data_IF_799893995022
#
_entry.id   IF_799893995022
#
_cell.length_a   1.000
_cell.length_b   1.000
_cell.length_c   1.000
_cell.angle_alpha   90.00
_cell.angle_beta   90.00
_cell.angle_gamma   90.00
#
_symmetry.space_group_name_H-M   'P 1'
#
loop_
_entity.id
_entity.type
_entity.pdbx_description
1 polymer ?
#
# COMPACT_ATOMS: atom_id res chain seq x y z
N UNK A 1 -7.99 -8.96 -11.78
CA UNK A 1 -6.55 -8.77 -11.28
C UNK A 1 -6.22 -10.59 -10.23
N UNK A 2 -5.01 -10.48 -10.23
CA UNK A 2 -4.34 -11.85 -9.36
C UNK A 2 -3.47 -10.97 -8.29
N UNK A 3 -3.21 -9.26 -8.18
CA UNK A 3 -2.68 -8.79 -7.14
C UNK A 3 -3.44 -7.80 -7.17
N UNK A 4 -3.56 -6.83 -5.83
CA UNK A 4 -4.23 -5.87 -5.62
C UNK A 4 -2.90 -4.84 -4.27
N UNK A 5 -3.24 -3.81 -5.06
CA UNK A 5 -2.48 -2.73 -4.10
C UNK A 5 -3.53 -2.06 -3.56
N UNK A 6 -3.59 -1.75 -1.87
CA UNK A 6 -4.54 -1.22 -1.33
C UNK A 6 -3.41 0.34 -0.62
N UNK A 7 -3.77 1.12 -0.07
CA UNK A 7 -3.26 1.80 0.90
C UNK A 7 -4.33 2.19 1.71
N UNK A 8 -4.40 2.91 2.98
CA UNK A 8 -5.06 3.29 4.11
C UNK A 8 -4.01 3.25 5.49
N UNK A 9 -4.62 4.25 6.40
CA UNK A 9 -3.84 4.59 7.39
C UNK A 9 -3.77 3.56 8.79
N UNK A 10 -4.35 3.00 8.91
CA UNK A 10 -4.67 2.67 9.73
C UNK A 10 -5.21 0.89 9.81
N UNK A 11 -5.01 0.00 10.88
CA UNK A 11 -5.21 -1.25 10.64
C UNK A 11 -6.80 -1.64 10.39
N UNK A 12 -7.52 -0.86 11.33
CA UNK A 12 -9.09 -0.66 10.98
C UNK A 12 -9.39 -0.99 9.14
N UNK A 13 -8.79 0.01 9.16
CA UNK A 13 -9.22 1.01 7.55
C UNK A 13 -8.59 -0.25 6.39
N UNK A 14 -7.18 -0.56 6.45
CA UNK A 14 -7.00 -1.94 5.71
C UNK A 14 -7.70 -2.96 5.81
N UNK A 15 -8.29 -3.48 7.21
CA UNK A 15 -8.84 -4.70 7.59
C UNK A 15 -10.54 -4.63 6.92
N UNK A 16 -10.85 -3.22 6.85
CA UNK A 16 -12.19 -3.00 6.05
C UNK A 16 -11.87 -3.05 4.61
N UNK A 17 -10.80 -3.01 4.04
CA UNK A 17 -10.77 -2.75 2.85
C UNK A 17 -10.67 -4.52 1.77
N UNK A 18 -10.03 -4.93 2.77
CA UNK A 18 -9.26 -6.24 2.93
C UNK A 18 -10.81 -7.11 2.55
N UNK A 19 -11.47 -6.83 3.63
CA UNK A 19 -12.47 -7.99 3.94
C UNK A 19 -13.55 -7.63 2.85
N UNK A 20 -13.80 -5.85 2.45
CA UNK A 20 -14.58 -5.67 1.04
C UNK A 20 -14.37 -6.49 0.08
N UNK A 21 -12.99 -6.50 -0.35
CA UNK A 21 -12.19 -7.38 -1.27
C UNK A 21 -12.61 -8.88 -1.56
N UNK A 22 -12.46 -9.76 -0.61
CA UNK A 22 -13.01 -10.98 -0.18
C UNK A 22 -14.44 -11.06 -0.59
N UNK A 23 -15.25 -10.48 0.08
CA UNK A 23 -16.63 -10.72 0.01
C UNK A 23 -16.87 -10.54 -1.14
N UNK A 24 -16.38 -9.22 -2.18
CA UNK A 24 -16.69 -9.66 -3.63
C UNK A 24 -16.01 -10.17 -4.11
N UNK A 25 -14.98 -11.31 -4.33
CA UNK A 25 -14.74 -12.07 -4.70
C UNK A 25 -15.87 -13.30 -4.61
N UNK A 26 -16.07 -13.77 -3.42
CA UNK A 26 -17.05 -14.29 -3.52
C UNK A 26 -18.27 -14.28 -4.00
N UNK A 27 -19.14 -12.91 -3.78
CA UNK A 27 -20.05 -12.96 -4.30
C UNK A 27 -20.24 -13.08 -6.02
N UNK A 28 -19.21 -13.08 -6.73
CA UNK A 28 -18.74 -13.12 -7.85
C UNK A 28 -18.41 -14.79 -8.04
N UNK A 29 -18.51 -15.67 -7.20
CA UNK A 29 -18.46 -17.27 -7.11
C UNK A 29 -16.78 -17.41 -7.39
N UNK A 30 -15.68 -17.03 -7.17
CA UNK A 30 -14.56 -16.66 -6.62
C UNK A 30 -13.99 -17.62 -5.45
N UNK A 31 -12.88 -17.65 -5.34
CA UNK A 31 -11.97 -18.17 -4.33
C UNK A 31 -11.70 -16.98 -3.61
N UNK A 32 -11.99 -16.17 -2.27
CA UNK A 32 -11.58 -15.10 -1.94
C UNK A 32 -10.12 -15.09 -1.53
N UNK A 33 -8.99 -16.22 -1.48
CA UNK A 33 -7.88 -16.03 -1.79
C UNK A 33 -7.09 -16.14 -3.19
N UNK A 34 -8.13 -16.13 -4.28
CA UNK A 34 -7.66 -16.08 -5.62
C UNK A 34 -6.87 -14.79 -5.78
N UNK A 35 -6.90 -13.88 -5.33
CA UNK A 35 -6.38 -12.77 -5.51
C UNK A 35 -5.22 -12.33 -4.41
N UNK A 36 -4.10 -11.82 -4.42
CA UNK A 36 -3.03 -11.55 -3.11
C UNK A 36 -3.50 -9.74 -3.24
N UNK A 37 -3.73 -9.04 -1.86
CA UNK A 37 -4.07 -8.40 -1.32
C UNK A 37 -2.43 -6.91 -0.22
N UNK A 38 -1.80 -6.45 -1.07
CA UNK A 38 -0.33 -5.82 -0.62
C UNK A 38 -1.27 -4.20 -0.22
N UNK A 39 -0.56 -3.77 0.93
CA UNK A 39 -1.05 -3.11 1.61
C UNK A 39 0.22 -1.88 1.59
N UNK A 40 0.24 -0.96 1.03
CA UNK A 40 1.18 -0.08 0.70
C UNK A 40 1.85 0.50 2.65
N UNK A 41 3.00 0.65 3.13
CA UNK A 41 3.78 1.18 3.94
C UNK A 41 4.65 1.38 4.20
N UNK A 42 5.30 2.07 4.90
CA UNK A 42 7.04 2.74 4.83
C UNK A 42 7.27 2.60 6.37
N UNK A 43 8.93 1.93 6.03
CA UNK A 43 9.49 1.61 7.35
C UNK A 43 10.90 2.75 7.74
N UNK A 44 10.57 2.80 9.25
CA UNK A 44 12.30 4.13 9.38
C UNK A 44 12.61 2.74 10.42
N UNK A 45 13.52 2.06 10.23
CA UNK A 45 14.70 1.29 11.03
C UNK A 45 15.92 1.46 11.45
N UNK A 46 16.34 1.55 12.78
CA UNK A 46 17.42 1.68 13.30
C UNK A 46 17.73 0.45 14.05
N UNK A 47 19.28 0.16 14.92
CA UNK A 47 19.84 -0.65 15.85
C UNK A 47 18.77 -0.80 16.81
N UNK A 48 17.89 0.05 17.34
CA UNK A 48 17.43 0.14 18.52
C UNK A 48 16.17 1.88 18.36
N UNK A 49 14.95 1.02 18.76
CA UNK A 49 13.58 1.79 19.13
C UNK A 49 14.02 3.73 19.53
N UNK A 50 14.92 3.51 19.84
CA UNK A 50 14.97 5.26 20.30
C UNK A 50 16.13 5.43 19.23
N UNK A 51 16.91 4.94 18.59
CA UNK A 51 17.76 5.34 17.39
C UNK A 51 16.54 5.25 15.99
N UNK A 52 15.83 4.43 15.86
CA UNK A 52 14.58 4.50 14.42
C UNK A 52 13.86 5.90 14.52
N UNK A 53 13.29 5.95 16.01
CA UNK A 53 12.64 7.07 16.96
C UNK A 53 13.32 8.41 16.22
N UNK A 54 15.14 8.81 16.75
CA UNK A 54 15.33 10.08 16.11
C UNK A 54 15.84 9.98 15.26
N UNK A 55 15.63 9.05 13.79
CA UNK A 55 16.10 9.09 12.52
C UNK A 55 14.78 9.39 11.91
N UNK A 56 13.27 9.03 12.62
CA UNK A 56 12.20 9.29 12.25
C UNK A 56 11.94 11.38 12.06
N UNK A 57 12.21 11.82 13.56
CA UNK A 57 11.97 12.76 14.26
C UNK A 57 13.35 13.48 13.11
N UNK A 58 14.17 13.25 12.35
CA UNK A 58 14.82 14.17 11.41
C UNK A 58 14.26 14.21 10.72
N UNK A 59 13.83 12.64 9.87
CA UNK A 59 13.13 13.11 8.64
C UNK A 59 12.07 13.96 8.96
N UNK A 60 11.35 13.97 9.74
CA UNK A 60 9.96 14.79 9.93
C UNK A 60 10.64 16.41 9.73
N UNK A 61 11.53 16.75 10.09
CA UNK A 61 12.35 18.32 9.63
C UNK A 61 12.42 18.81 8.83
N UNK A 62 12.80 18.06 7.48
CA UNK A 62 12.15 17.68 6.33
C UNK A 62 11.02 17.78 5.75
N UNK A 63 10.19 17.13 6.47
CA UNK A 63 8.52 17.37 5.78
C UNK A 63 8.36 19.14 5.59
N UNK A 64 7.10 18.67 4.54
CA UNK A 64 6.85 19.89 3.92
C UNK A 64 5.39 20.10 4.33
N UNK A 65 4.77 21.09 5.43
CA UNK A 65 3.61 20.80 5.93
C UNK A 65 2.41 21.22 4.40
N UNK A 66 2.75 22.32 3.48
CA UNK A 66 2.10 22.75 2.66
C UNK A 66 2.57 21.83 1.28
N UNK A 67 3.54 21.11 1.28
CA UNK A 67 3.82 19.77 0.55
C UNK A 67 2.54 18.77 0.81
N UNK A 68 2.79 18.25 2.05
CA UNK A 68 1.36 17.67 2.22
C UNK A 68 0.23 17.67 1.81
N UNK A 69 -0.05 18.89 2.24
CA UNK A 69 -1.65 19.16 2.11
C UNK A 69 -2.15 19.74 0.66
N UNK A 70 -0.91 20.04 -0.17
CA UNK A 70 -0.92 19.64 -1.80
C UNK A 70 -1.09 18.30 -2.30
N UNK A 71 -0.57 17.06 -1.77
CA UNK A 71 -0.63 15.94 -1.92
C UNK A 71 -1.68 15.66 -1.45
N UNK A 72 -2.04 15.39 -0.32
CA UNK A 72 -3.74 15.14 0.19
C UNK A 72 -5.33 16.10 -0.50
N UNK A 73 -4.78 17.07 -1.00
CA UNK A 73 -5.64 18.20 -2.19
C UNK A 73 -5.80 17.22 -3.14
N UNK A 74 -4.54 17.13 -3.85
CA UNK A 74 -4.83 16.58 -5.08
C UNK A 74 -5.19 15.09 -5.52
N UNK A 75 -4.92 13.77 -4.30
CA UNK A 75 -5.50 12.96 -4.74
C UNK A 75 -6.92 13.07 -4.01
N UNK A 76 -7.50 13.45 -3.20
CA UNK A 76 -8.98 13.90 -2.25
C UNK A 76 -9.91 14.56 -3.46
N UNK A 77 -8.89 15.30 -4.05
CA UNK A 77 -9.82 16.11 -5.02
C UNK A 77 -10.56 17.43 -3.56
N UNK A 78 -10.24 17.58 -2.80
CA UNK A 78 -10.51 18.44 -1.51
C UNK A 78 -9.43 19.56 -1.26
N UNK A 79 -9.50 21.04 -1.52
CA UNK A 79 -8.68 22.04 -1.16
C UNK A 79 -8.61 22.18 0.87
N UNK A 80 -7.73 21.57 0.63
CA UNK A 80 -7.99 21.61 2.18
C UNK A 80 -6.73 23.15 2.73
N UNK A 81 -6.25 23.75 1.80
CA UNK A 81 -6.05 25.61 2.55
C UNK A 81 -7.22 25.86 2.98
N UNK A 82 -8.30 25.72 2.13
CA UNK A 82 -9.30 26.40 2.72
C UNK A 82 -9.90 25.84 3.97
N UNK A 83 -9.19 25.36 5.10
CA UNK A 83 -9.37 25.35 6.34
C UNK A 83 -8.40 24.94 7.21
N UNK A 84 -8.95 25.55 8.84
CA UNK A 84 -7.68 25.70 9.35
C UNK A 84 -7.00 24.10 9.36
N UNK A 85 -5.93 24.30 10.39
CA UNK A 85 -5.01 22.98 10.78
C UNK A 85 -5.64 22.42 11.68
N UNK A 86 -6.29 23.22 12.80
CA UNK A 86 -7.14 21.69 13.76
C UNK A 86 -8.57 21.63 13.31
N UNK A 87 -8.98 21.85 12.31
CA UNK A 87 -9.90 21.29 11.62
C UNK A 87 -10.28 20.19 11.44
N UNK A 88 -11.15 19.32 11.89
CA UNK A 88 -11.61 17.94 11.37
C UNK A 88 -11.99 17.81 10.64
N UNK A 89 -11.67 16.61 9.77
CA UNK A 89 -11.57 15.80 8.39
C UNK A 89 -12.83 15.41 8.20
N UNK A 90 -13.94 15.88 7.56
CA UNK A 90 -15.34 15.45 7.11
C UNK A 90 -15.21 14.74 5.80
N UNK A 91 -16.32 13.86 5.87
CA UNK A 91 -16.55 13.29 4.39
C UNK A 91 -17.22 14.84 3.40
N UNK A 92 -16.37 13.94 2.28
CA UNK A 92 -16.79 15.32 1.19
C UNK A 92 -16.75 14.41 0.39
N UNK A 93 -17.67 14.54 -0.84
CA UNK A 93 -17.85 13.92 -2.33
C UNK A 93 -17.21 14.69 -3.46
N UNK A 94 -16.46 14.13 -3.90
CA UNK A 94 -15.44 14.43 -4.97
C UNK A 94 -15.76 13.58 -6.21
N UNK A 95 -15.00 14.16 -7.16
CA UNK A 95 -14.49 13.11 -8.52
C UNK A 95 -13.02 12.78 -8.12
N UNK A 96 -12.50 12.92 -7.45
CA UNK A 96 -11.28 12.42 -7.31
C UNK A 96 -11.21 11.15 -6.67
N UNK A 97 -10.27 10.63 -5.90
CA UNK A 97 -10.03 9.77 -4.88
C UNK A 97 -10.74 9.51 -3.91
N UNK A 98 -12.29 9.22 -3.76
CA UNK A 98 -13.39 9.31 -2.55
C UNK A 98 -12.73 8.00 -1.78
N UNK A 99 -12.30 7.13 -1.80
CA UNK A 99 -11.89 6.07 -0.80
C UNK A 99 -10.28 6.57 0.53
N UNK A 100 -9.60 7.28 -0.22
CA UNK A 100 -8.76 8.02 0.40
C UNK A 100 -9.96 9.16 1.59
N UNK A 101 -10.48 10.19 1.53
CA UNK A 101 -11.47 10.60 2.13
C UNK A 101 -12.28 9.49 3.33
N UNK A 102 -12.69 8.22 2.77
CA UNK A 102 -13.28 7.61 3.56
C UNK A 102 -12.32 6.76 4.56
N UNK A 103 -10.94 6.45 4.02
CA UNK A 103 -10.06 6.18 5.01
C UNK A 103 -9.53 7.13 6.20
N UNK A 104 -9.99 7.85 5.90
CA UNK A 104 -9.59 8.95 7.00
C UNK A 104 -11.05 9.21 7.87
N UNK A 105 -11.99 9.20 7.80
CA UNK A 105 -13.23 9.63 7.97
C UNK A 105 -14.40 8.53 8.75
N UNK A 106 -14.13 7.47 7.75
CA UNK A 106 -15.34 6.13 8.01
C UNK A 106 -14.56 5.33 8.63
N UNK A 107 -13.28 5.05 7.81
CA UNK A 107 -12.74 3.63 8.17
C UNK A 107 -12.20 3.50 9.46
N UNK A 108 -12.02 4.01 10.32
CA UNK A 108 -11.79 4.02 11.95
C UNK A 108 -11.98 4.91 13.17
N UNK A 109 -13.29 4.07 13.59
CA UNK A 109 -13.79 5.50 14.40
C UNK A 109 -13.18 6.15 15.40
N UNK A 110 -12.21 5.34 15.86
CA UNK A 110 -11.59 5.34 17.14
C UNK A 110 -10.26 6.25 16.91
N UNK A 111 -10.29 6.88 14.93
CA UNK A 111 -8.82 7.52 15.10
C UNK A 111 -9.91 9.01 14.23
N UNK A 112 -10.08 10.45 14.97
CA UNK A 112 -10.18 11.68 14.32
C UNK A 112 -9.08 12.53 14.24
N UNK A 113 -8.97 12.48 12.49
CA UNK A 113 -7.60 13.04 11.83
C UNK A 113 -8.13 14.81 11.73
N UNK A 114 -7.31 15.82 12.10
CA UNK A 114 -7.44 16.96 11.70
C UNK A 114 -6.38 16.90 10.20
N UNK A 115 -6.55 18.66 9.59
CA UNK A 115 -6.11 18.99 8.68
C UNK A 115 -4.45 18.72 8.96
N UNK A 116 -3.92 19.42 9.86
CA UNK A 116 -2.72 19.09 10.31
C UNK A 116 -1.92 18.01 10.24
N UNK A 117 -2.75 16.81 11.28
CA UNK A 117 -2.88 15.71 10.86
C UNK A 117 -2.32 14.79 9.65
N UNK A 118 -3.22 14.99 9.38
CA UNK A 118 -3.13 14.44 7.87
C UNK A 118 -1.91 15.39 6.86
N UNK A 119 -1.96 16.39 7.11
CA UNK A 119 -0.90 16.98 5.94
C UNK A 119 0.69 16.72 6.66
N UNK A 120 1.01 16.13 7.51
CA UNK A 120 2.31 15.84 8.43
C UNK A 120 2.42 14.79 8.12
N UNK A 121 1.61 13.44 8.02
CA UNK A 121 1.39 12.35 7.66
C UNK A 121 1.62 12.47 6.44
N UNK A 122 1.28 12.64 5.37
CA UNK A 122 0.60 12.67 3.80
C UNK A 122 2.43 13.29 3.41
N UNK A 123 3.37 14.05 3.96
CA UNK A 123 4.46 14.79 3.67
C UNK A 123 5.58 14.13 4.16
N UNK A 124 5.77 12.73 4.65
CA UNK A 124 6.44 11.72 4.88
C UNK A 124 5.75 10.50 4.65
N UNK A 125 4.97 9.76 5.02
CA UNK A 125 4.74 8.52 4.66
C UNK A 125 3.30 8.31 3.18
N UNK A 126 2.94 9.39 3.02
CA UNK A 126 2.17 8.78 1.91
C UNK A 126 1.04 8.78 2.60
N UNK A 127 0.47 7.83 1.97
CA UNK A 127 -1.17 7.26 2.60
C UNK A 127 -1.27 6.12 3.43
N UNK A 128 0.05 5.72 3.70
CA UNK A 128 0.30 4.50 4.31
C UNK A 128 0.56 4.84 5.54
N UNK A 129 0.88 3.72 6.40
CA UNK A 129 1.16 3.73 7.86
C UNK A 129 2.89 3.43 7.71
N UNK A 130 3.50 4.30 8.70
CA UNK A 130 4.76 4.19 8.82
C UNK A 130 5.09 3.91 10.48
N UNK A 131 6.07 2.52 10.10
CA UNK A 131 6.55 1.46 10.85
C UNK A 131 7.68 1.78 11.73
N UNK A 132 8.12 2.52 12.68
CA UNK A 132 9.37 3.28 12.84
C UNK A 132 9.72 1.80 14.39
N UNK A 133 11.18 1.63 14.67
CA UNK A 133 11.78 0.75 15.67
C UNK A 133 12.75 0.17 15.56
N UNK A 134 13.15 -0.58 16.11
CA UNK A 134 14.21 -1.90 15.81
C UNK A 134 13.96 -3.09 15.26
N UNK A 135 14.79 -3.69 15.05
CA UNK A 135 14.40 -4.86 13.79
C UNK A 135 13.48 -5.83 14.53
N UNK A 136 13.57 -6.17 15.37
CA UNK A 136 12.54 -6.98 16.65
C UNK A 136 11.40 -6.19 16.39
N UNK A 137 10.88 -4.81 16.91
CA UNK A 137 9.57 -4.11 16.82
C UNK A 137 9.26 -4.22 15.24
N UNK A 138 10.21 -3.90 14.42
CA UNK A 138 9.72 -3.54 12.91
C UNK A 138 9.34 -5.10 12.29
N UNK A 139 9.43 -6.11 12.72
CA UNK A 139 8.94 -7.63 12.55
C UNK A 139 7.87 -7.98 13.11
N UNK A 140 7.85 -7.72 14.47
CA UNK A 140 6.47 -7.78 15.48
C UNK A 140 5.51 -7.10 14.38
N UNK A 141 5.54 -5.93 14.40
CA UNK A 141 4.40 -4.80 13.60
C UNK A 141 4.27 -5.42 12.16
N UNK A 142 4.81 -5.85 11.46
CA UNK A 142 4.49 -6.60 10.07
C UNK A 142 3.79 -7.75 10.16
N UNK A 143 4.51 -8.86 11.37
CA UNK A 143 3.23 -9.72 11.48
C UNK A 143 1.32 -9.42 12.45
N UNK A 144 1.79 -8.64 13.20
CA UNK A 144 0.63 -8.07 13.26
C UNK A 144 -0.13 -7.38 12.72
N UNK A 145 0.28 -6.85 11.44
CA UNK A 145 -0.51 -6.22 10.14
C UNK A 145 -0.75 -7.43 9.92
N UNK A 146 0.01 -8.19 9.00
CA UNK A 146 -0.56 -10.10 8.85
C UNK A 146 -1.76 -10.14 9.38
N UNK A 147 -1.66 -10.40 10.59
CA UNK A 147 -2.76 -11.85 11.24
C UNK A 147 -3.63 -10.64 11.37
N UNK A 148 -3.59 -9.48 11.91
CA UNK A 148 -4.87 -8.42 12.40
C UNK A 148 -5.53 -7.83 11.05
N UNK A 149 -5.23 -8.02 9.53
CA UNK A 149 -5.84 -6.74 8.48
C UNK A 149 -5.93 -8.10 7.70
N UNK A 150 -5.43 -8.99 7.34
CA UNK A 150 -5.50 -10.75 6.62
C UNK A 150 -4.97 -10.01 4.85
N UNK A 151 -3.87 -8.99 5.32
CA UNK A 151 -3.34 -8.73 4.06
C UNK A 151 -2.05 -10.26 3.71
N UNK A 152 -1.76 -10.13 2.46
CA UNK A 152 -1.20 -11.14 1.71
C UNK A 152 0.55 -10.63 1.49
N UNK A 153 0.74 -9.77 2.01
CA UNK A 153 2.34 -8.55 2.69
C UNK A 153 2.17 -7.41 1.87
N UNK A 154 3.47 -6.94 1.65
CA UNK A 154 3.32 -5.50 2.03
C UNK A 154 3.66 -4.90 0.15
N UNK A 155 3.60 -3.46 -0.03
CA UNK A 155 4.31 -2.54 -1.05
C UNK A 155 4.63 -1.55 -0.29
N UNK A 156 6.27 -1.66 -0.14
CA UNK A 156 7.30 -0.48 0.73
C UNK A 156 7.30 0.29 -0.03
N UNK A 157 6.89 1.67 0.42
CA UNK A 157 7.24 2.78 0.10
C UNK A 157 8.99 3.44 0.89
N UNK A 158 9.35 4.02 0.52
CA UNK A 158 10.49 4.33 0.92
C UNK A 158 10.26 6.28 1.58
N UNK A 159 10.59 6.38 2.31
CA UNK A 159 10.64 7.90 3.07
C UNK A 159 12.14 8.82 2.20
N UNK A 160 13.34 8.27 2.27
CA UNK A 160 14.53 8.56 2.08
C UNK A 160 14.56 7.63 0.43
N UNK A 161 15.37 7.90 -0.64
CA UNK A 161 15.60 6.92 -1.74
C UNK A 161 16.40 6.71 -1.65
N UNK A 162 16.93 5.17 -1.93
CA UNK A 162 18.41 3.91 -1.81
C UNK A 162 17.72 3.52 -0.18
N UNK A 163 18.55 4.30 0.82
CA UNK A 163 18.37 4.61 1.96
C UNK A 163 17.31 3.65 2.82
N UNK A 164 15.84 3.92 3.27
CA UNK A 164 14.86 3.20 3.14
C UNK A 164 14.98 1.88 2.86
N UNK A 165 15.13 1.30 1.57
CA UNK A 165 15.23 -0.10 1.04
C UNK A 165 16.39 -0.81 1.66
N UNK A 166 17.71 0.25 2.06
CA UNK A 166 18.97 -0.41 2.17
C UNK A 166 18.95 -1.15 4.10
N UNK A 167 18.52 0.09 4.78
CA UNK A 167 17.99 -0.01 6.06
C UNK A 167 16.86 -1.34 5.89
N UNK A 168 16.14 -1.71 5.38
CA UNK A 168 15.24 -2.71 5.18
C UNK A 168 16.08 -4.14 5.28
N UNK A 169 16.89 -4.11 3.89
CA UNK A 169 17.59 -5.20 3.86
C UNK A 169 18.64 -5.33 4.95
N UNK A 170 19.21 -4.75 5.32
CA UNK A 170 20.36 -4.83 6.68
C UNK A 170 20.08 -4.74 7.80
N UNK A 171 18.91 -4.69 8.05
CA UNK A 171 18.24 -4.71 9.64
C UNK A 171 16.65 -5.23 9.75
N UNK A 172 16.10 -5.74 8.59
CA UNK A 172 14.34 -6.20 8.77
C UNK A 172 14.28 -7.35 8.22
N UNK A 173 15.10 -7.78 6.98
CA UNK A 173 15.27 -9.12 6.39
C UNK A 173 15.86 -10.05 7.20
N UNK A 174 16.79 -10.06 7.58
CA UNK A 174 17.65 -10.87 8.72
C UNK A 174 16.87 -11.01 9.53
N UNK A 175 15.94 -10.11 10.33
CA UNK A 175 15.32 -10.32 11.70
C UNK A 175 13.98 -11.51 10.96
N UNK A 176 13.06 -11.23 10.04
CA UNK A 176 12.41 -11.72 9.14
C UNK A 176 12.73 -13.13 9.42
N UNK A 177 13.82 -13.59 8.50
CA UNK A 177 14.75 -14.91 7.90
C UNK A 177 15.00 -15.66 9.54
N UNK A 178 15.39 -14.98 10.77
CA UNK A 178 15.81 -15.68 11.69
C UNK A 178 14.57 -16.03 12.58
N UNK A 179 13.34 -15.13 12.43
CA UNK A 179 11.90 -16.11 12.58
C UNK A 179 11.68 -16.41 11.50
N UNK A 180 12.09 -17.16 10.34
CA UNK A 180 11.45 -17.89 9.34
C UNK A 180 9.76 -17.47 8.93
N UNK A 181 9.70 -16.25 8.43
CA UNK A 181 8.66 -15.82 8.15
C UNK A 181 8.97 -14.92 6.92
N UNK A 182 10.40 -15.22 6.36
CA UNK A 182 10.82 -14.56 4.93
C UNK A 182 11.35 -15.76 4.46
N UNK A 183 11.74 -15.57 3.11
CA UNK A 183 12.59 -16.13 2.18
C UNK A 183 13.68 -16.38 3.09
N UNK A 184 14.87 -17.66 2.47
CA UNK A 184 16.45 -17.41 2.88
C UNK A 184 16.93 -17.01 1.13
N UNK A 185 16.03 -17.90 -0.01
CA UNK A 185 16.74 -18.41 -1.42
C UNK A 185 15.60 -17.16 -2.02
N UNK A 186 15.89 -16.93 -3.17
CA UNK A 186 15.46 -17.13 -4.31
C UNK A 186 14.51 -18.51 -5.01
N UNK A 187 13.56 -18.14 -4.75
CA UNK A 187 13.05 -19.60 -5.74
C UNK A 187 13.26 -19.35 -6.98
N UNK A 188 13.44 -20.81 -7.89
CA UNK A 188 13.08 -20.16 -9.07
C UNK A 188 12.02 -20.27 -10.22
N UNK A 189 12.50 -20.15 -11.31
CA UNK A 189 11.11 -19.71 -11.93
C UNK A 189 10.50 -18.39 -11.99
N UNK A 190 9.35 -17.32 -13.06
CA UNK A 190 8.85 -16.72 -12.73
C UNK A 190 8.36 -16.03 -11.60
N UNK A 191 7.84 -14.21 -11.63
CA UNK A 191 7.43 -14.13 -10.35
C UNK A 191 5.99 -14.70 -9.77
N UNK A 192 5.38 -15.29 -11.50
CA UNK A 192 4.05 -15.64 -10.75
C UNK A 192 3.64 -17.26 -10.34
N UNK A 193 4.82 -17.51 -10.45
CA UNK A 193 5.01 -19.18 -10.45
C UNK A 193 5.67 -19.17 -8.78
N UNK A 194 6.28 -18.47 -7.99
CA UNK A 194 6.53 -17.88 -7.02
C UNK A 194 5.78 -17.43 -6.29
N UNK A 195 4.28 -16.57 -6.64
CA UNK A 195 3.39 -16.06 -5.73
C UNK A 195 1.69 -16.89 -5.71
N UNK A 196 1.83 -17.54 -6.86
CA UNK A 196 0.52 -18.52 -6.85
C UNK A 196 0.98 -19.61 -6.94
N UNK A 197 2.35 -20.48 -7.10
CA UNK A 197 2.91 -22.07 -7.16
C UNK A 197 2.09 -22.58 -8.66
N UNK A 198 1.22 -21.17 -9.61
CA UNK A 198 0.73 -22.16 -10.93
C UNK A 198 2.34 -21.60 -11.82
N UNK A 199 2.12 -22.08 -13.10
CA UNK A 199 2.37 -21.77 -14.41
C UNK A 199 2.60 -20.30 -14.69
N UNK A 200 3.52 -20.14 -15.53
CA UNK A 200 4.19 -18.30 -15.69
C UNK A 200 3.08 -17.68 -16.25
N UNK A 201 2.50 -18.34 -17.25
CA UNK A 201 0.91 -17.12 -17.82
C UNK A 201 -0.19 -17.44 -16.77
N UNK A 202 -1.37 -16.61 -17.29
CA UNK A 202 -2.51 -16.53 -16.66
C UNK A 202 -3.46 -17.81 -17.05
N UNK A 203 -4.02 -18.71 -16.06
CA UNK A 203 -4.30 -20.27 -16.56
C UNK A 203 -5.60 -19.77 -18.11
N UNK A 204 -5.92 -20.63 -18.53
CA UNK A 204 -6.96 -20.02 -19.70
C UNK A 204 -8.09 -19.85 -19.41
N UNK A 205 -8.83 -20.32 -18.45
CA UNK A 205 -10.36 -19.82 -18.18
C UNK A 205 -9.94 -18.79 -16.92
N UNK A 206 -9.21 -17.87 -16.97
CA UNK A 206 -8.85 -16.40 -16.62
C UNK A 206 -9.34 -14.82 -17.20
N UNK A 207 -10.02 -14.53 -16.99
CA UNK A 207 -10.84 -13.64 -17.78
C UNK A 207 -9.74 -12.87 -18.87
N UNK A 208 -8.41 -12.39 -18.10
CA UNK A 208 -6.94 -11.66 -18.90
C UNK A 208 -6.75 -12.43 -19.54
N UNK A 209 -6.70 -13.68 -19.46
CA UNK A 209 -5.98 -14.93 -21.14
C UNK A 209 -6.53 -14.30 -22.27
N UNK A 210 -7.91 -13.61 -22.51
CA UNK A 210 -8.61 -13.99 -23.64
C UNK A 210 -7.82 -12.46 -24.74
N UNK A 211 -7.23 -11.82 -23.64
CA UNK A 211 -6.50 -10.32 -24.12
C UNK A 211 -5.20 -10.96 -24.44
N UNK A 212 -4.83 -11.84 -24.53
CA UNK A 212 -3.23 -12.04 -24.88
C UNK A 212 -3.17 -11.43 -26.26
N UNK A 213 -2.05 -11.23 -26.81
CA UNK A 213 -1.41 -11.15 -27.81
C UNK A 213 -1.35 -12.38 -28.84
N UNK A 214 -2.21 -12.22 -30.01
CA UNK A 214 -1.90 -13.48 -30.81
C UNK A 214 -1.83 -12.67 -32.35
N UNK A 215 -0.53 -12.98 -32.44
CA UNK A 215 0.32 -12.56 -33.66
C UNK A 215 -0.67 -12.97 -35.33
N UNK A 216 -1.17 -13.94 -34.81
CA UNK A 216 -2.57 -14.57 -35.88
C UNK A 216 -3.77 -13.64 -36.21
N UNK A 217 -3.97 -12.90 -34.97
CA UNK A 217 -5.11 -12.10 -35.02
C UNK A 217 -5.10 -10.35 -35.01
N UNK A 218 -3.48 -9.58 -35.73
CA UNK A 218 -3.93 -8.53 -35.74
C UNK A 218 -4.96 -7.69 -37.65
N UNK A 219 -6.02 -7.94 -37.07
CA UNK A 219 -6.52 -7.07 -38.32
C UNK A 219 -6.04 -6.11 -38.51
N UNK A 220 -5.06 -5.41 -39.67
CA UNK A 220 -4.25 -4.49 -40.08
C UNK A 220 -5.47 -3.30 -39.61
N UNK A 221 -5.23 -2.07 -38.72
CA UNK A 221 -5.59 -0.92 -38.49
C UNK A 221 -6.19 -0.46 -40.07
N UNK A 222 -6.69 -0.53 -40.46
CA UNK A 222 -7.32 0.41 -41.23
C UNK A 222 -7.83 1.66 -41.15
N UNK A 223 -6.47 2.35 -41.51
CA UNK A 223 -6.54 3.86 -41.17
C UNK A 223 -7.28 4.27 -42.17
N UNK A 224 -8.96 4.60 -41.78
CA UNK A 224 -9.53 5.55 -42.78
C UNK A 224 -8.41 6.90 -43.70
N UNK A 225 -8.32 6.79 -44.86
CA UNK A 225 -8.50 7.49 -45.46
C UNK A 225 -9.03 8.65 -45.74
N UNK A 226 -9.09 10.07 -45.38
CA UNK A 226 -9.34 10.99 -44.91
C UNK A 226 -9.78 11.76 -46.47
N UNK A 227 -10.85 11.51 -46.87
CA UNK A 227 -11.26 12.33 -48.37
C UNK A 227 -11.70 13.87 -47.97
#
# INVERSE_FOLDING_TARGET
>A
AECVFISAPTKIAVKKLVTGIRHNLVKEGKDPNSVLIYTMLAIVVDETDEKAQAKFQEYQQYGSYDGGLTLASGWSGVDFSQFRPTDQVEYIQTNAIQSMLQSYVEADPDKIWTIEEIAHWTSIGGNGPVIIGSPTTVADRLQEWVEDTGIDGFNLAYILAHKSFEDVVEFVVPELQRRRVYQTEYAAGTLREKLFGQGPLLPENHRGASFRYHSKQIKPLVVAEKA
#
